data_IF_068315066790
#
_entry.id   IF_068315066790
#
_cell.length_a   1.000
_cell.length_b   1.000
_cell.length_c   1.000
_cell.angle_alpha   90.00
_cell.angle_beta   90.00
_cell.angle_gamma   90.00
#
_symmetry.space_group_name_H-M   'P 1'
#
loop_
_entity.id
_entity.type
_entity.pdbx_description
1 polymer ?
#
# COMPACT_ATOMS: atom_id res chain seq x y z
N UNK A 1 7.59 -17.17 -0.02
CA UNK A 1 8.00 -15.41 0.51
C UNK A 1 6.52 -15.33 1.34
N UNK A 2 6.25 -15.14 2.88
CA UNK A 2 5.27 -14.56 3.14
C UNK A 2 4.82 -13.45 2.78
N UNK A 3 3.67 -13.28 2.27
CA UNK A 3 2.76 -11.83 2.08
C UNK A 3 2.52 -10.86 3.27
N UNK A 4 3.30 -9.98 2.83
CA UNK A 4 3.28 -8.86 3.73
C UNK A 4 1.53 -8.19 3.72
N UNK A 5 1.44 -7.47 5.01
CA UNK A 5 -0.01 -6.80 5.08
C UNK A 5 0.20 -5.78 3.83
N UNK A 6 -0.73 -5.42 3.36
CA UNK A 6 -1.06 -3.79 2.69
C UNK A 6 -1.47 -3.57 3.72
N UNK A 7 -0.94 -2.31 3.38
CA UNK A 7 -1.67 -0.90 4.35
C UNK A 7 -2.73 -0.18 3.87
N UNK A 8 -3.91 0.16 3.90
CA UNK A 8 -5.31 0.87 3.31
C UNK A 8 -5.76 1.97 3.85
N UNK A 9 -4.68 3.06 3.96
CA UNK A 9 -4.92 4.58 4.68
C UNK A 9 -4.92 5.51 3.78
N UNK A 10 -5.86 6.17 4.19
CA UNK A 10 -6.29 7.42 3.68
C UNK A 10 -5.37 8.41 3.33
N UNK A 11 -5.27 9.74 2.72
CA UNK A 11 -3.99 10.81 2.81
C UNK A 11 -2.39 10.00 2.80
N UNK A 12 -2.26 9.40 2.01
CA UNK A 12 -0.95 8.52 1.91
C UNK A 12 -0.29 8.35 0.39
N UNK A 13 0.96 8.45 0.46
CA UNK A 13 1.25 8.19 -0.85
C UNK A 13 1.27 6.48 -1.23
N UNK A 14 0.73 6.00 -2.07
CA UNK A 14 0.67 4.96 -2.67
C UNK A 14 2.08 4.60 -4.14
N UNK A 15 2.82 3.65 -3.96
CA UNK A 15 3.06 2.97 -5.46
C UNK A 15 2.36 1.36 -5.37
N UNK A 16 1.70 1.28 -6.77
CA UNK A 16 0.89 0.54 -6.97
C UNK A 16 1.18 -0.21 -8.37
N UNK A 17 1.64 -1.47 -8.37
CA UNK A 17 1.38 -2.67 -9.55
C UNK A 17 0.31 -3.49 -9.00
N UNK A 18 0.06 -3.79 -10.88
CA UNK A 18 -0.97 -4.18 -10.83
C UNK A 18 -0.82 -5.43 -12.47
N UNK A 19 -0.35 -6.40 -11.94
CA UNK A 19 -0.07 -7.19 -12.46
C UNK A 19 -1.65 -7.73 -13.95
N UNK A 20 -0.94 -7.96 -15.47
CA UNK A 20 -1.93 -8.51 -16.22
C UNK A 20 -2.54 -10.15 -15.74
N UNK A 21 -3.48 -10.62 -15.82
CA UNK A 21 -4.32 -12.06 -15.80
C UNK A 21 -3.37 -12.75 -16.70
N UNK A 22 -2.90 -13.77 -16.15
CA UNK A 22 -2.30 -15.12 -17.14
C UNK A 22 -1.61 -14.45 -18.01
N UNK A 23 -0.51 -13.25 -17.86
CA UNK A 23 -0.10 -12.42 -18.94
C UNK A 23 -0.16 -12.05 -19.89
N UNK A 24 -1.49 -11.69 -20.18
CA UNK A 24 -2.34 -11.31 -21.45
C UNK A 24 -2.31 -9.55 -21.56
N UNK A 25 -2.05 -9.27 -22.87
CA UNK A 25 -1.70 -7.63 -23.19
C UNK A 25 -3.18 -6.99 -22.53
N UNK A 26 -2.43 -6.02 -21.76
CA UNK A 26 -3.66 -5.13 -21.22
C UNK A 26 -4.00 -3.85 -22.29
N UNK A 27 -3.47 -3.65 -23.23
CA UNK A 27 -3.52 -2.48 -23.85
C UNK A 27 -3.48 -3.10 -25.26
N UNK A 28 -4.59 -3.15 -26.20
CA UNK A 28 -5.30 -3.51 -27.43
C UNK A 28 -4.48 -1.99 -28.54
N UNK A 29 -4.56 -1.09 -28.19
CA UNK A 29 -4.14 -0.08 -29.26
C UNK A 29 -3.17 0.83 -28.34
N UNK A 30 -2.92 1.93 -29.14
CA UNK A 30 -2.11 3.15 -28.59
C UNK A 30 -3.32 3.97 -27.52
N UNK A 31 -4.10 4.11 -28.23
CA UNK A 31 -5.47 4.76 -27.21
C UNK A 31 -5.73 4.22 -26.28
N UNK A 32 -5.49 3.14 -25.76
CA UNK A 32 -5.89 2.48 -24.51
C UNK A 32 -4.90 2.32 -23.73
N UNK A 33 -3.57 3.07 -23.64
CA UNK A 33 -2.92 4.14 -22.43
C UNK A 33 -4.04 5.31 -22.45
N UNK A 34 -4.16 5.99 -22.96
CA UNK A 34 -4.75 7.34 -23.11
C UNK A 34 -6.09 7.10 -22.23
N UNK A 35 -6.74 6.43 -22.29
CA UNK A 35 -8.10 5.55 -21.88
C UNK A 35 -7.88 5.75 -20.51
N UNK A 36 -6.85 4.58 -20.39
CA UNK A 36 -6.51 3.94 -18.79
C UNK A 36 -5.99 5.33 -17.78
N UNK A 37 -5.28 6.39 -18.64
CA UNK A 37 -4.70 7.55 -18.08
C UNK A 37 -5.87 8.47 -17.24
N UNK A 38 -6.88 9.04 -18.80
CA UNK A 38 -8.21 9.71 -18.72
C UNK A 38 -8.44 9.22 -17.48
N UNK A 39 -9.28 7.76 -17.35
CA UNK A 39 -9.93 7.53 -16.27
C UNK A 39 -9.51 7.25 -15.12
N UNK A 40 -8.70 7.18 -14.36
CA UNK A 40 -7.66 7.57 -13.16
C UNK A 40 -7.40 9.29 -13.40
N UNK A 41 -7.09 9.68 -13.98
CA UNK A 41 -7.39 11.29 -13.73
C UNK A 41 -8.68 11.88 -13.11
N UNK A 42 -10.13 10.98 -13.38
CA UNK A 42 -11.20 11.09 -13.42
C UNK A 42 -11.33 11.25 -12.06
N UNK A 43 -10.85 10.46 -11.05
CA UNK A 43 -10.88 9.75 -9.66
C UNK A 43 -10.68 11.21 -9.16
N UNK A 44 -12.13 11.42 -8.05
CA UNK A 44 -11.55 12.46 -7.06
C UNK A 44 -10.85 12.18 -5.59
N UNK A 45 -9.89 12.91 -5.49
CA UNK A 45 -8.87 12.78 -4.40
C UNK A 45 -7.75 12.12 -4.91
N UNK A 46 -7.24 11.61 -6.20
CA UNK A 46 -6.51 10.75 -6.40
C UNK A 46 -5.43 11.70 -7.19
N UNK A 47 -4.42 12.10 -6.79
CA UNK A 47 -3.58 12.62 -7.72
C UNK A 47 -1.97 12.05 -8.31
N UNK A 48 -2.21 11.63 -9.45
CA UNK A 48 -0.75 10.84 -9.76
C UNK A 48 0.73 11.63 -9.90
N UNK A 49 1.01 11.01 -9.53
CA UNK A 49 2.89 11.59 -9.53
C UNK A 49 3.59 10.54 -10.38
N UNK A 50 3.47 9.13 -10.77
CA UNK A 50 3.83 8.95 -11.54
C UNK A 50 3.53 7.71 -12.37
N UNK A 51 3.65 7.03 -13.24
CA UNK A 51 3.55 5.82 -13.87
C UNK A 51 4.86 5.42 -15.05
N UNK A 52 4.74 4.21 -15.13
CA UNK A 52 5.09 3.56 -16.45
C UNK A 52 3.86 2.16 -16.53
N UNK A 53 3.48 1.99 -17.76
CA UNK A 53 2.58 1.22 -18.41
C UNK A 53 3.62 0.48 -19.82
N UNK A 54 3.40 -0.96 -19.10
CA UNK A 54 3.43 -1.98 -19.80
C UNK A 54 2.64 -2.90 -20.53
N UNK A 55 2.93 -3.61 -21.15
CA UNK A 55 1.96 -4.21 -22.27
C UNK A 55 1.40 -5.46 -21.15
N UNK A 56 1.98 -5.75 -19.98
CA UNK A 56 1.15 -7.29 -19.12
C UNK A 56 1.63 -6.09 -17.73
N UNK A 57 1.87 -4.98 -16.90
CA UNK A 57 1.70 -4.45 -15.69
C UNK A 57 1.95 -3.06 -16.30
N UNK A 58 1.05 -2.32 -15.02
CA UNK A 58 0.78 -1.02 -14.71
C UNK A 58 1.68 -0.64 -13.77
N UNK A 59 2.56 0.38 -13.42
CA UNK A 59 2.92 1.03 -12.18
C UNK A 59 2.73 2.28 -12.24
N UNK A 60 1.92 2.88 -10.90
CA UNK A 60 1.97 4.30 -10.68
C UNK A 60 2.44 4.18 -9.20
N UNK A 61 2.54 5.55 -9.36
CA UNK A 61 2.84 6.42 -8.19
C UNK A 61 1.92 7.22 -8.04
N UNK A 62 0.86 7.47 -6.73
CA UNK A 62 0.01 8.39 -6.35
C UNK A 62 0.01 8.81 -4.98
N UNK A 63 -1.37 9.97 -4.98
CA UNK A 63 -1.44 10.30 -3.45
C UNK A 63 -2.83 10.19 -3.27
N UNK A 64 -3.19 9.69 -2.43
CA UNK A 64 -4.81 9.37 -2.72
C UNK A 64 -5.27 9.51 -1.24
N UNK A 65 -6.44 10.89 -1.42
CA UNK A 65 -7.03 11.13 -0.21
C UNK A 65 -7.82 10.55 0.72
N UNK A 66 -8.45 9.18 -0.51
CA UNK A 66 -8.95 8.28 -0.15
C UNK A 66 -8.39 7.12 0.35
N UNK A 67 -9.11 6.05 1.16
CA UNK A 67 -8.30 4.54 1.12
C UNK A 67 -8.33 4.09 -0.01
N UNK A 68 -6.94 3.32 -0.77
CA UNK A 68 -6.93 2.54 -2.22
C UNK A 68 -8.15 1.64 -2.35
N UNK A 69 -8.52 1.04 -1.72
CA UNK A 69 -9.61 0.24 -1.52
C UNK A 69 -10.80 0.93 -2.20
N UNK A 70 -10.97 1.94 -1.75
CA UNK A 70 -12.37 2.14 -2.16
C UNK A 70 -12.20 2.94 -3.77
N UNK A 71 -11.19 3.09 -4.81
CA UNK A 71 -11.81 3.24 -5.74
C UNK A 71 -10.88 2.61 -6.65
N UNK A 72 -9.42 1.79 -6.33
CA UNK A 72 -8.94 0.97 -7.10
C UNK A 72 -9.62 -0.42 -8.05
N UNK A 73 -10.36 -0.98 -7.06
CA UNK A 73 -10.98 -1.71 -8.25
C UNK A 73 -12.08 -1.34 -9.17
N UNK A 74 -12.97 -0.34 -8.62
CA UNK A 74 -13.89 0.74 -9.22
C UNK A 74 -12.72 1.22 -10.79
N UNK A 75 -12.15 1.34 -10.83
CA UNK A 75 -11.00 2.27 -12.27
C UNK A 75 -10.74 0.84 -12.46
N UNK A 76 -10.20 -0.03 -12.20
CA UNK A 76 -9.51 -1.06 -12.69
C UNK A 76 -11.02 -2.06 -13.18
N UNK A 77 -11.79 -1.89 -12.84
CA UNK A 77 -13.25 -2.68 -13.35
C UNK A 77 -13.70 -2.03 -15.14
N UNK A 78 -13.81 -0.36 -14.70
CA UNK A 78 -13.89 0.63 -15.84
C UNK A 78 -13.18 0.66 -16.68
N UNK A 79 -12.35 0.81 -16.64
CA UNK A 79 -11.51 0.01 -18.00
C UNK A 79 -11.19 -1.45 -18.33
N UNK A 80 -11.16 -2.28 -17.40
CA UNK A 80 -11.69 -3.92 -17.77
C UNK A 80 -13.13 -3.65 -18.71
N UNK A 81 -14.04 -3.24 -18.49
CA UNK A 81 -15.24 -2.87 -19.09
C UNK A 81 -15.16 -2.22 -20.30
N UNK A 82 -14.88 -1.16 -20.74
CA UNK A 82 -14.15 -0.64 -21.86
C UNK A 82 -13.28 -0.89 -22.73
N UNK A 83 -12.26 -2.02 -22.64
CA UNK A 83 -11.80 -2.96 -22.91
C UNK A 83 -12.43 -4.10 -23.97
N UNK A 84 -13.37 -5.01 -23.01
CA UNK A 84 -14.47 -5.75 -23.45
C UNK A 84 -14.94 -5.09 -24.62
N UNK A 85 -15.75 -4.09 -24.20
CA UNK A 85 -16.53 -3.17 -25.55
C UNK A 85 -15.50 -2.91 -26.79
N UNK A 86 -14.75 -2.65 -26.98
CA UNK A 86 -13.89 -2.35 -27.67
C UNK A 86 -13.08 -3.27 -28.36
N UNK A 87 -12.48 -4.20 -27.80
CA UNK A 87 -11.50 -5.52 -28.23
C UNK A 87 -12.72 -6.67 -28.89
N UNK A 88 -13.77 -6.58 -28.18
CA UNK A 88 -14.94 -7.91 -28.53
C UNK A 88 -14.46 -9.33 -27.45
N UNK A 89 -13.50 -9.03 -26.44
CA UNK A 89 -13.21 -10.21 -25.73
C UNK A 89 -13.48 -10.16 -24.93
N UNK A 90 -14.13 -10.86 -23.92
CA UNK A 90 -14.75 -11.50 -22.78
C UNK A 90 -14.20 -11.67 -21.60
N UNK A 91 -12.51 -11.12 -21.61
CA UNK A 91 -11.10 -11.77 -20.66
C UNK A 91 -11.46 -10.41 -19.50
N UNK A 92 -11.06 -10.91 -18.42
CA UNK A 92 -11.00 -9.75 -17.12
C UNK A 92 -9.51 -10.32 -16.90
N UNK A 93 -8.47 -8.42 -17.42
CA UNK A 93 -7.42 -8.14 -17.48
C UNK A 93 -6.37 -8.80 -16.45
N UNK A 94 -7.05 -7.98 -15.20
CA UNK A 94 -6.36 -8.03 -14.46
C UNK A 94 -6.10 -9.13 -13.32
N UNK A 95 -4.90 -9.03 -13.03
CA UNK A 95 -4.61 -10.57 -11.60
C UNK A 95 -4.35 -9.90 -10.11
N UNK A 96 -5.94 -9.75 -9.66
CA UNK A 96 -6.35 -9.22 -8.55
C UNK A 96 -5.47 -9.77 -7.03
N UNK A 97 -5.31 -10.89 -7.15
CA UNK A 97 -4.24 -11.72 -5.98
C UNK A 97 -3.00 -11.20 -6.27
N UNK A 98 -2.71 -10.52 -6.81
CA UNK A 98 -1.07 -10.05 -7.09
C UNK A 98 -0.94 -8.78 -7.43
N UNK A 99 -2.29 -7.55 -7.05
CA UNK A 99 -2.20 -6.60 -6.74
C UNK A 99 -1.52 -6.53 -6.02
N UNK A 100 -0.26 -5.30 -5.90
CA UNK A 100 0.48 -4.89 -4.49
C UNK A 100 0.35 -2.94 -4.61
N UNK A 101 -0.21 -2.89 -3.42
CA UNK A 101 -0.27 -1.61 -2.73
C UNK A 101 0.89 -1.66 -1.85
N UNK A 102 2.00 -0.33 -2.02
CA UNK A 102 3.14 -0.19 -1.25
C UNK A 102 2.58 1.07 -0.86
N UNK A 103 2.66 1.54 0.21
CA UNK A 103 2.24 2.72 1.17
C UNK A 103 4.07 3.50 1.41
N UNK A 104 3.52 4.37 0.42
CA UNK A 104 5.55 5.19 0.26
C UNK A 104 5.27 6.51 1.52
N UNK A 105 6.20 6.46 2.51
CA UNK A 105 6.76 7.83 3.32
C UNK A 105 6.93 8.47 2.04
N UNK A 106 6.65 9.96 2.35
CA UNK A 106 7.22 11.23 1.85
C UNK A 106 8.92 11.49 1.01
N UNK A 107 9.64 11.04 1.82
CA UNK A 107 10.92 11.14 1.74
C UNK A 107 11.29 10.12 0.76
N UNK A 108 11.04 9.28 0.39
CA UNK A 108 11.01 8.40 -0.64
C UNK A 108 10.75 8.11 -2.05
N UNK A 109 9.72 9.65 -1.94
CA UNK A 109 9.08 9.62 -3.39
C UNK A 109 9.76 9.90 -4.56
N UNK A 110 10.67 10.19 -4.34
CA UNK A 110 11.93 11.17 -5.97
C UNK A 110 12.69 9.37 -5.86
N UNK A 111 12.66 8.87 -4.97
CA UNK A 111 13.43 7.32 -5.22
C UNK A 111 12.60 6.48 -5.95
N UNK A 112 11.08 6.35 -5.27
CA UNK A 112 10.10 5.94 -6.25
C UNK A 112 9.59 5.96 -7.48
N UNK A 113 10.12 7.35 -7.87
CA UNK A 113 9.56 8.27 -9.11
C UNK A 113 10.82 7.81 -9.78
N UNK A 114 12.38 7.35 -9.16
CA UNK A 114 13.07 7.20 -10.44
C UNK A 114 13.17 5.62 -10.28
N UNK A 115 12.81 4.82 -9.56
CA UNK A 115 12.61 3.35 -9.54
C UNK A 115 11.57 2.99 -11.32
N UNK A 116 10.27 3.81 -11.08
CA UNK A 116 9.12 3.66 -12.25
C UNK A 116 9.74 3.84 -13.52
N UNK A 117 10.88 5.00 -13.52
CA UNK A 117 10.75 5.62 -14.73
C UNK A 117 12.01 4.61 -15.49
N UNK A 118 13.33 4.16 -14.62
CA UNK A 118 14.39 3.29 -14.56
C UNK A 118 13.53 1.58 -15.75
N UNK A 119 12.30 0.86 -14.86
CA UNK A 119 11.59 0.35 -14.81
C UNK A 119 11.91 -0.13 -16.64
N UNK A 120 11.88 0.21 -17.79
CA UNK A 120 11.89 0.10 -18.79
C UNK A 120 13.49 -0.23 -19.28
N UNK A 121 14.20 0.40 -19.09
CA UNK A 121 15.78 0.02 -19.15
C UNK A 121 15.69 -1.80 -18.17
N UNK A 122 15.20 -1.51 -17.21
CA UNK A 122 15.54 -2.86 -16.56
C UNK A 122 15.03 -4.05 -16.95
N UNK A 123 14.12 -3.93 -18.23
CA UNK A 123 13.25 -4.77 -18.81
C UNK A 123 13.87 -5.26 -20.24
N UNK A 124 14.99 -4.44 -20.42
CA UNK A 124 15.57 -4.39 -21.33
C UNK A 124 14.58 -3.74 -22.57
N UNK A 125 13.41 -2.91 -22.64
CA UNK A 125 12.97 -1.93 -23.28
C UNK A 125 13.32 -0.72 -23.94
N UNK A 126 14.22 -0.29 -23.87
CA UNK A 126 15.15 0.81 -24.31
C UNK A 126 16.54 1.05 -23.78
N UNK A 127 16.77 1.53 -23.73
CA UNK A 127 18.65 1.77 -23.38
C UNK A 127 18.85 3.19 -22.03
N UNK A 128 17.29 4.24 -22.33
CA UNK A 128 17.20 5.68 -21.40
C UNK A 128 15.71 5.70 -21.09
N UNK A 129 15.49 6.30 -19.93
CA UNK A 129 14.20 6.60 -19.91
C UNK A 129 13.58 7.25 -20.45
N UNK A 130 13.74 8.12 -20.98
CA UNK A 130 13.52 9.24 -22.30
C UNK A 130 12.91 8.43 -23.53
N UNK A 131 13.56 7.30 -23.47
CA UNK A 131 13.03 6.69 -25.26
C UNK A 131 11.93 5.70 -24.61
N UNK A 132 11.26 5.64 -23.46
CA UNK A 132 9.82 4.95 -23.63
C UNK A 132 8.60 5.73 -23.06
N UNK A 133 7.98 5.83 -24.25
CA UNK A 133 6.52 6.78 -24.31
C UNK A 133 5.86 6.79 -23.35
N UNK A 134 5.47 5.33 -22.73
CA UNK A 134 4.67 5.27 -22.13
C UNK A 134 4.75 5.32 -20.21
N UNK A 135 5.89 6.37 -19.95
CA UNK A 135 5.83 6.86 -18.88
C UNK A 135 5.59 8.17 -18.65
N UNK A 136 5.67 8.71 -17.62
CA UNK A 136 5.37 10.01 -17.34
C UNK A 136 6.49 10.66 -16.91
N UNK A 137 8.04 9.94 -17.95
CA UNK A 137 9.28 10.90 -17.71
C UNK A 137 9.45 12.00 -18.16
N UNK A 138 8.91 12.44 -19.77
CA UNK A 138 8.40 13.52 -20.43
C UNK A 138 7.41 14.46 -19.86
N UNK A 139 6.38 14.18 -19.06
CA UNK A 139 5.97 14.98 -17.93
C UNK A 139 6.74 15.81 -17.20
N UNK A 140 8.01 15.45 -16.59
CA UNK A 140 9.36 15.88 -15.86
C UNK A 140 9.73 17.00 -16.67
N UNK A 141 10.01 16.48 -17.36
CA UNK A 141 10.90 17.51 -18.20
C UNK A 141 10.26 18.33 -19.08
N UNK A 142 8.85 18.78 -19.09
CA UNK A 142 7.84 19.69 -19.73
C UNK A 142 7.60 19.03 -21.15
N UNK A 143 8.04 17.98 -21.75
CA UNK A 143 7.56 17.58 -22.71
C UNK A 143 6.11 17.02 -23.51
N UNK A 144 5.40 16.53 -22.50
CA UNK A 144 4.66 16.24 -22.30
C UNK A 144 3.61 16.81 -21.44
N UNK A 145 1.85 16.83 -21.26
CA UNK A 145 1.29 17.00 -20.04
C UNK A 145 -0.11 15.88 -20.01
N UNK A 146 0.39 14.81 -19.63
CA UNK A 146 -0.56 13.81 -19.39
C UNK A 146 -1.50 13.75 -18.11
N UNK A 147 -1.08 14.99 -17.21
CA UNK A 147 -2.22 15.08 -16.03
C UNK A 147 -1.59 14.56 -15.03
N UNK A 148 0.01 14.01 -14.93
CA UNK A 148 0.56 13.98 -13.85
C UNK A 148 0.82 15.03 -13.12
N UNK A 149 0.86 15.19 -12.04
CA UNK A 149 0.94 16.41 -10.53
C UNK A 149 3.08 15.93 -10.29
N UNK A 150 3.31 16.83 -11.68
CA UNK A 150 4.85 16.75 -11.13
C UNK A 150 5.72 17.94 -9.89
N UNK A 151 4.99 18.94 -9.67
CA UNK A 151 5.13 19.92 -8.83
C UNK A 151 5.64 19.50 -7.46
N UNK A 152 4.97 18.50 -6.70
CA UNK A 152 5.27 17.95 -5.42
C UNK A 152 6.65 17.83 -5.29
N UNK A 153 6.67 16.13 -6.47
CA UNK A 153 8.09 15.51 -6.36
C UNK A 153 9.45 16.82 -6.86
N UNK A 154 9.30 17.57 -7.86
CA UNK A 154 10.17 19.06 -8.43
C UNK A 154 10.33 19.62 -7.38
N UNK A 155 9.11 19.98 -6.86
CA UNK A 155 9.60 20.88 -5.22
C UNK A 155 10.54 20.23 -4.18
N UNK A 156 10.73 19.14 -3.97
CA UNK A 156 11.81 18.34 -3.15
C UNK A 156 13.01 18.20 -3.84
N UNK A 157 13.11 18.16 -5.53
CA UNK A 157 14.12 18.21 -5.69
C UNK A 157 14.97 19.58 -5.72
N UNK A 158 14.16 20.67 -5.93
CA UNK A 158 14.88 22.09 -5.74
C UNK A 158 13.05 22.66 -5.09
N UNK A 159 13.40 23.90 -4.36
CA UNK A 159 13.00 25.06 -4.16
C UNK A 159 12.61 26.27 -5.27
N UNK A 160 13.86 26.43 -6.20
CA UNK A 160 13.68 27.06 -7.27
C UNK A 160 12.99 26.65 -8.41
N UNK A 161 12.22 27.15 -8.92
CA UNK A 161 10.84 27.04 -9.65
C UNK A 161 11.89 26.96 -11.29
N UNK A 162 12.70 27.54 -11.59
CA UNK A 162 13.50 27.53 -12.56
C UNK A 162 14.65 26.56 -12.81
N UNK A 163 15.21 26.10 -11.82
CA UNK A 163 15.43 24.86 -11.65
C UNK A 163 15.36 23.21 -11.41
N UNK A 164 14.22 23.10 -11.25
CA UNK A 164 13.31 22.10 -10.94
C UNK A 164 13.54 20.87 -12.08
N UNK A 165 13.61 21.41 -13.63
CA UNK A 165 13.44 20.48 -14.36
C UNK A 165 15.36 19.98 -14.61
N UNK A 166 15.87 20.71 -14.81
CA UNK A 166 17.45 20.66 -14.60
C UNK A 166 17.88 19.47 -13.21
N UNK A 167 17.39 19.31 -12.57
CA UNK A 167 17.56 19.09 -10.98
C UNK A 167 17.04 17.47 -11.12
N UNK A 168 15.85 17.62 -11.71
CA UNK A 168 15.38 15.74 -11.84
C UNK A 168 16.29 15.38 -12.81
N UNK A 169 16.61 15.83 -14.11
CA UNK A 169 18.04 15.24 -14.87
C UNK A 169 18.88 14.88 -14.24
N UNK A 170 19.44 15.95 -13.11
CA UNK A 170 20.82 15.81 -12.48
C UNK A 170 20.57 14.24 -11.69
N UNK A 171 19.59 14.26 -10.82
CA UNK A 171 18.92 13.19 -9.84
C UNK A 171 18.52 12.03 -10.28
N UNK A 172 18.12 11.97 -12.38
CA UNK A 172 17.85 10.68 -12.42
C UNK A 172 19.26 10.37 -13.25
N UNK A 173 20.36 11.24 -13.60
CA UNK A 173 21.35 10.60 -14.28
C UNK A 173 22.48 10.09 -13.01
N UNK A 174 22.02 10.01 -12.11
CA UNK A 174 22.98 9.43 -10.99
C UNK A 174 22.42 7.81 -11.24
N UNK A 175 23.53 7.12 -11.82
CA UNK A 175 23.87 5.76 -11.71
C UNK A 175 23.45 5.07 -10.43
N UNK A 176 21.93 4.22 -10.03
CA UNK A 176 21.70 3.98 -9.17
C UNK A 176 21.35 2.24 -9.49
N UNK A 177 22.09 1.22 -9.18
CA UNK A 177 21.69 0.06 -9.42
C UNK A 177 20.66 -0.58 -8.38
N UNK A 178 19.59 0.10 -7.92
CA UNK A 178 18.70 -0.25 -6.98
C UNK A 178 17.75 -1.78 -7.56
N UNK A 179 18.16 -2.92 -6.91
CA UNK A 179 17.12 -3.80 -7.56
C UNK A 179 15.45 -3.79 -7.62
N UNK A 180 15.01 -4.43 -8.52
CA UNK A 180 13.12 -3.67 -8.90
C UNK A 180 12.72 -4.10 -7.50
N UNK A 181 13.10 -5.41 -6.79
CA UNK A 181 12.66 -6.13 -5.98
C UNK A 181 11.95 -5.06 -4.32
N UNK A 182 13.03 -3.89 -4.39
CA UNK A 182 12.83 -3.40 -3.07
C UNK A 182 11.44 -2.60 -2.49
N UNK A 183 11.21 -2.16 -3.86
CA UNK A 183 10.12 -1.13 -3.83
C UNK A 183 8.42 -1.96 -4.16
N UNK A 184 8.91 -3.16 -4.96
CA UNK A 184 7.88 -4.10 -4.36
C UNK A 184 7.13 -4.56 -3.23
N UNK A 185 8.10 -5.08 -2.30
CA UNK A 185 8.28 -5.54 -1.14
C UNK A 185 8.00 -4.89 -0.12
N UNK A 186 8.46 -3.73 -0.57
CA UNK A 186 8.65 -2.22 0.99
C UNK A 186 10.32 -2.91 1.83
N UNK A 187 10.23 -1.76 2.64
CA UNK A 187 11.22 -1.88 3.45
C UNK A 187 10.88 -2.14 4.56
N UNK A 188 9.43 -2.46 4.76
CA UNK A 188 8.93 -2.73 6.44
C UNK A 188 8.95 -4.43 6.16
N UNK A 189 8.93 -5.02 7.42
CA UNK A 189 9.43 -6.37 7.80
C UNK A 189 7.95 -7.16 7.81
N UNK A 190 6.82 -6.45 8.38
CA UNK A 190 5.31 -7.35 8.67
C UNK A 190 4.56 -5.72 7.37
N UNK A 191 4.63 -4.88 6.98
CA UNK A 191 3.89 -4.38 5.74
C UNK A 191 4.04 -3.65 4.32
N UNK A 192 3.61 -3.79 3.61
CA UNK A 192 3.81 -3.36 2.23
C UNK A 192 3.97 -1.68 2.47
N UNK A 193 5.29 -1.43 3.11
CA UNK A 193 5.65 -0.08 3.04
C UNK A 193 6.98 0.23 3.00
N UNK A 194 7.32 1.09 2.38
CA UNK A 194 8.55 1.82 2.16
C UNK A 194 8.45 3.13 2.71
N UNK A 195 8.77 2.77 4.39
CA UNK A 195 8.62 3.71 5.33
C UNK A 195 9.36 3.58 6.60
N UNK A 196 9.87 4.38 7.43
CA UNK A 196 10.32 4.03 8.92
C UNK A 196 8.93 3.71 9.99
N UNK A 197 9.48 3.11 10.56
CA UNK A 197 8.34 2.80 11.93
C UNK A 197 7.53 3.66 12.28
N UNK A 198 8.63 5.05 12.97
CA UNK A 198 7.73 6.09 13.35
C UNK A 198 6.33 6.69 12.61
N UNK A 199 6.97 6.86 11.00
CA UNK A 199 6.20 7.25 9.91
C UNK A 199 4.72 6.30 9.88
N UNK A 200 5.62 4.40 10.04
CA UNK A 200 3.91 3.94 9.33
C UNK A 200 3.34 4.26 11.34
N UNK A 201 3.50 4.54 12.51
CA UNK A 201 3.08 4.50 13.71
C UNK A 201 1.94 5.49 13.89
N UNK A 202 2.20 6.64 13.35
CA UNK A 202 2.16 8.18 13.11
C UNK A 202 0.66 7.81 11.70
N UNK A 203 0.99 7.56 10.86
CA UNK A 203 0.15 6.72 9.52
C UNK A 203 -1.19 6.66 10.55
N UNK A 204 -1.01 5.62 10.83
CA UNK A 204 -1.94 4.70 11.60
C UNK A 204 -2.98 5.30 12.88
N UNK A 205 -1.75 6.05 13.70
CA UNK A 205 -2.43 6.39 14.48
C UNK A 205 -3.51 7.91 14.10
N UNK A 206 -3.31 8.79 13.07
CA UNK A 206 -3.66 9.59 12.72
C UNK A 206 -5.00 9.07 12.22
N UNK A 207 -5.34 7.91 11.62
CA UNK A 207 -6.17 7.79 11.11
C UNK A 207 -6.89 6.73 12.01
N UNK A 208 -6.84 6.29 12.44
CA UNK A 208 -7.44 5.51 13.72
C UNK A 208 -7.83 6.94 14.82
N UNK A 209 -7.49 7.75 14.74
CA UNK A 209 -8.17 8.72 15.20
C UNK A 209 -9.13 9.98 14.89
N UNK A 210 -9.30 9.29 13.50
CA UNK A 210 -10.18 10.13 12.78
C UNK A 210 -11.62 9.09 12.14
N UNK A 211 -11.35 8.16 12.69
CA UNK A 211 -12.04 6.77 12.68
C UNK A 211 -13.43 6.99 13.23
N UNK A 212 -13.58 8.12 14.65
CA UNK A 212 -14.35 8.43 15.19
C UNK A 212 -15.46 8.77 15.57
N UNK A 213 -16.19 8.42 14.18
CA UNK A 213 -17.52 8.25 13.79
C UNK A 213 -18.29 6.73 14.44
N UNK A 214 -17.02 5.66 14.36
CA UNK A 214 -17.38 4.37 14.42
C UNK A 214 -17.68 4.44 15.91
N UNK A 215 -18.82 3.93 15.99
CA UNK A 215 -19.22 3.64 17.76
C UNK A 215 -18.37 2.91 18.46
N UNK A 216 -18.16 3.25 19.72
CA UNK A 216 -17.62 2.52 20.80
C UNK A 216 -18.17 0.97 20.60
N UNK A 217 -19.50 0.33 20.08
CA UNK A 217 -19.94 -0.85 20.26
C UNK A 217 -19.16 -1.27 19.05
N UNK A 218 -18.92 -0.37 17.80
CA UNK A 218 -18.78 -1.16 16.55
C UNK A 218 -17.19 -1.84 16.93
N UNK A 219 -16.20 -0.88 17.87
CA UNK A 219 -14.99 -1.48 18.14
C UNK A 219 -14.78 -2.05 18.82
N UNK A 220 -16.03 -2.85 19.66
CA UNK A 220 -16.16 -4.01 20.82
C UNK A 220 -16.19 -5.37 20.06
N UNK A 221 -17.24 -4.62 18.44
CA UNK A 221 -17.78 -5.86 17.69
C UNK A 221 -16.47 -6.47 17.24
N UNK A 222 -15.90 -5.57 16.15
CA UNK A 222 -14.11 -6.41 16.26
C UNK A 222 -13.19 -6.44 17.00
N UNK A 223 -13.53 -6.31 18.37
CA UNK A 223 -12.48 -6.68 19.29
C UNK A 223 -12.77 -8.04 19.49
N UNK A 224 -13.86 -8.60 19.59
CA UNK A 224 -14.51 -9.82 20.10
C UNK A 224 -14.35 -10.31 18.86
N UNK A 225 -14.42 -10.23 17.35
CA UNK A 225 -14.20 -10.54 16.20
C UNK A 225 -12.70 -11.23 16.22
N UNK A 226 -11.98 -10.61 17.12
CA UNK A 226 -10.58 -10.81 17.27
C UNK A 226 -9.77 -12.32 17.83
N UNK A 227 -10.92 -12.11 18.75
CA UNK A 227 -11.04 -12.89 19.78
C UNK A 227 -11.01 -14.48 19.10
N UNK A 228 -12.76 -14.81 18.46
CA UNK A 228 -13.51 -15.32 17.94
C UNK A 228 -12.23 -16.31 17.14
N UNK A 229 -11.48 -15.15 16.33
CA UNK A 229 -10.79 -15.56 15.14
C UNK A 229 -9.23 -16.02 15.85
N UNK A 230 -8.95 -15.61 16.87
CA UNK A 230 -7.93 -15.98 17.85
C UNK A 230 -7.78 -17.72 18.56
N UNK A 231 -8.87 -17.71 18.72
CA UNK A 231 -9.96 -19.04 19.28
C UNK A 231 -9.63 -19.84 18.07
N UNK A 232 -9.96 -19.59 17.02
CA UNK A 232 -10.45 -20.55 15.85
C UNK A 232 -9.32 -21.04 15.27
N UNK A 233 -7.94 -20.04 14.99
CA UNK A 233 -6.68 -20.41 14.08
C UNK A 233 -5.99 -21.17 15.72
N UNK A 234 -5.85 -20.54 16.79
CA UNK A 234 -4.86 -21.40 17.47
C UNK A 234 -5.65 -22.31 18.95
N UNK A 235 -6.97 -21.46 18.94
CA UNK A 235 -7.93 -22.97 20.04
C UNK A 235 -7.36 -22.79 21.34
N UNK A 236 -6.83 -21.49 21.97
CA UNK A 236 -7.06 -21.21 23.41
C UNK A 236 -8.19 -20.46 23.63
N UNK A 237 -8.81 -20.70 25.20
CA UNK A 237 -9.71 -19.67 25.51
C UNK A 237 -10.03 -18.72 25.39
N UNK A 238 -11.20 -17.84 25.63
CA UNK A 238 -11.08 -16.58 25.13
C UNK A 238 -10.25 -16.29 26.53
N UNK A 239 -10.66 -16.79 27.95
CA UNK A 239 -9.78 -16.00 29.08
C UNK A 239 -8.51 -16.20 28.95
N UNK A 240 -7.71 -16.99 28.59
CA UNK A 240 -6.25 -16.74 28.16
C UNK A 240 -6.36 -15.70 27.25
N UNK A 241 -7.08 -15.27 26.16
CA UNK A 241 -6.95 -13.70 25.17
C UNK A 241 -6.97 -12.78 25.80
N UNK A 242 -8.07 -12.79 26.90
CA UNK A 242 -8.02 -11.55 28.09
C UNK A 242 -7.19 -11.16 29.13
N UNK A 243 -6.23 -11.98 29.05
CA UNK A 243 -5.48 -12.11 30.20
C UNK A 243 -5.97 -12.84 31.85
N UNK A 244 -7.30 -13.28 31.27
CA UNK A 244 -7.76 -13.53 33.00
C UNK A 244 -7.31 -15.07 33.37
N UNK A 245 -6.42 -15.65 32.50
CA UNK A 245 -6.22 -17.12 32.85
C UNK A 245 -4.74 -16.94 31.83
N UNK A 246 -3.40 -17.56 32.51
CA UNK A 246 -2.34 -17.62 32.17
C UNK A 246 -1.83 -19.39 30.95
N UNK A 247 -1.20 -19.09 30.07
CA UNK A 247 -1.07 -20.51 29.65
C UNK A 247 0.24 -20.34 29.26
N UNK A 248 0.90 -21.48 29.71
CA UNK A 248 2.30 -22.20 30.07
C UNK A 248 3.06 -21.46 27.94
N UNK A 249 2.63 -22.02 27.34
CA UNK A 249 3.09 -21.83 25.89
C UNK A 249 2.66 -20.86 25.32
N UNK A 250 1.67 -19.90 25.73
CA UNK A 250 1.79 -18.34 25.31
C UNK A 250 1.39 -17.11 26.62
N UNK A 251 1.99 -17.17 27.39
CA UNK A 251 1.86 -16.18 28.94
C UNK A 251 1.88 -14.71 28.51
N UNK A 252 2.31 -14.28 26.83
CA UNK A 252 1.79 -12.82 26.15
C UNK A 252 0.62 -12.69 25.37
N UNK A 253 -0.57 -13.64 25.67
CA UNK A 253 -1.42 -14.02 24.44
C UNK A 253 -1.91 -12.83 23.92
N UNK A 254 -2.87 -11.99 25.37
CA UNK A 254 -3.64 -11.00 25.38
C UNK A 254 -2.82 -9.34 24.88
N UNK A 255 -1.31 -9.67 24.39
CA UNK A 255 -0.36 -8.56 23.59
C UNK A 255 -0.62 -9.00 22.63
N UNK A 256 -1.01 -10.42 22.27
CA UNK A 256 -1.47 -10.81 20.71
C UNK A 256 -2.16 -10.30 20.22
N UNK A 257 -3.60 -10.69 21.20
CA UNK A 257 -4.51 -9.90 20.57
C UNK A 257 -4.63 -8.72 20.68
N UNK A 258 -4.29 -7.71 21.36
CA UNK A 258 -4.02 -6.15 21.04
C UNK A 258 -3.24 -5.51 19.97
N UNK A 259 -2.24 -6.78 19.58
CA UNK A 259 -1.61 -6.50 18.54
C UNK A 259 -2.42 -6.85 17.15
N UNK A 260 -3.07 -7.95 16.83
CA UNK A 260 -3.98 -8.18 16.40
C UNK A 260 -5.26 -7.38 15.69
N UNK A 261 -5.73 -6.92 17.03
CA UNK A 261 -7.33 -5.63 17.13
C UNK A 261 -6.37 -4.45 16.33
N UNK A 262 -5.01 -4.02 17.18
CA UNK A 262 -4.67 -2.56 16.41
C UNK A 262 -4.01 -2.86 15.42
N UNK A 263 -3.08 -3.11 14.66
CA UNK A 263 -2.15 -3.27 14.02
C UNK A 263 -3.41 -4.11 12.28
N UNK A 264 -4.10 -4.84 12.40
CA UNK A 264 -4.72 -5.41 11.06
C UNK A 264 -6.07 -5.54 11.31
N UNK A 265 -7.00 -5.28 12.46
CA UNK A 265 -8.24 -5.20 12.86
C UNK A 265 -8.21 -3.27 12.33
N UNK A 266 -7.01 -2.39 12.46
CA UNK A 266 -7.02 -0.64 12.78
C UNK A 266 -8.23 -0.89 14.20
N UNK A 267 -8.10 -1.19 15.01
CA UNK A 267 -9.15 -1.09 15.86
C UNK A 267 -8.39 -0.04 16.99
N UNK A 268 -9.04 0.91 17.53
CA UNK A 268 -8.15 2.44 18.15
C UNK A 268 -7.62 1.58 19.99
N UNK A 269 -6.27 2.38 20.21
CA UNK A 269 -5.37 1.61 21.61
C UNK A 269 -6.24 1.79 22.63
N UNK A 270 -7.03 2.55 22.87
CA UNK A 270 -8.06 2.88 23.97
C UNK A 270 -9.05 1.55 24.21
N UNK A 271 -9.47 1.00 23.79
CA UNK A 271 -10.61 -0.49 23.27
C UNK A 271 -9.49 -1.23 24.14
N UNK A 272 -8.19 -1.42 23.77
CA UNK A 272 -7.02 -2.44 24.17
C UNK A 272 -6.82 -2.54 25.37
N UNK A 273 -6.80 -1.01 25.92
CA UNK A 273 -6.39 -0.37 26.86
C UNK A 273 -7.29 -0.66 27.93
N UNK A 274 -8.74 -0.17 28.12
CA UNK A 274 -9.88 -0.75 28.41
C UNK A 274 -10.21 -1.95 28.91
N UNK A 275 -9.96 -3.14 27.64
CA UNK A 275 -10.51 -4.10 27.66
C UNK A 275 -9.39 -5.14 28.33
N UNK A 276 -8.17 -4.87 28.17
CA UNK A 276 -6.94 -5.63 29.00
C UNK A 276 -6.83 -5.14 30.59
N UNK A 277 -7.26 -3.96 30.87
CA UNK A 277 -6.81 -3.68 31.83
C UNK A 277 -5.58 -3.06 32.20
N UNK A 278 -4.93 -2.79 31.69
CA UNK A 278 -3.61 -2.31 31.38
C UNK A 278 -3.44 -0.74 31.19
N UNK A 279 -2.37 0.03 31.13
CA UNK A 279 -2.15 1.62 30.59
C UNK A 279 -1.32 1.20 28.94
N UNK A 280 -1.66 2.50 28.50
CA UNK A 280 -1.45 2.75 27.30
C UNK A 280 0.34 2.51 27.49
N UNK A 281 1.11 3.19 28.04
CA UNK A 281 2.70 2.86 28.29
C UNK A 281 3.14 1.43 27.66
N UNK A 282 2.77 0.18 28.79
CA UNK A 282 3.05 -0.94 28.92
C UNK A 282 1.87 -1.23 27.76
N UNK A 283 0.81 -0.98 26.84
CA UNK A 283 0.63 -1.55 25.99
C UNK A 283 0.88 -1.29 24.53
N UNK A 284 2.19 0.20 24.41
CA UNK A 284 2.72 0.48 23.37
C UNK A 284 4.12 -0.33 23.66
N UNK A 285 5.20 -0.39 24.73
CA UNK A 285 5.91 -0.98 24.20
C UNK A 285 5.94 -2.44 24.14
N UNK A 286 4.92 -3.69 25.04
CA UNK A 286 4.84 -4.98 24.88
C UNK A 286 4.45 -4.88 23.30
N UNK A 287 3.21 -4.06 22.23
CA UNK A 287 3.01 -4.15 21.12
C UNK A 287 4.22 -3.99 20.22
N UNK A 288 5.34 -2.90 21.02
CA UNK A 288 6.34 -2.88 19.95
C UNK A 288 7.39 -4.05 19.95
N UNK A 289 7.61 -4.80 21.07
CA UNK A 289 8.52 -5.59 21.30
C UNK A 289 7.67 -7.29 21.12
N UNK A 290 6.25 -7.11 19.90
CA UNK A 290 6.12 -8.78 20.18
C UNK A 290 6.32 -9.54 19.38
N UNK A 291 7.17 -9.05 18.11
CA UNK A 291 8.43 -9.67 17.26
C UNK A 291 9.36 -10.63 17.93
N UNK A 292 10.04 -9.98 19.47
CA UNK A 292 10.53 -10.44 20.33
C UNK A 292 10.28 -12.10 20.74
N UNK A 293 8.50 -12.44 20.86
CA UNK A 293 8.33 -13.53 21.66
C UNK A 293 7.43 -14.16 20.39
N UNK A 294 6.82 -13.49 19.19
CA UNK A 294 6.39 -14.16 18.22
C UNK A 294 6.95 -13.93 16.90
N UNK A 295 7.78 -14.92 16.20
CA UNK A 295 8.16 -14.96 15.17
C UNK A 295 7.50 -14.49 14.02
N UNK A 296 8.05 -13.73 13.00
CA UNK A 296 7.57 -12.95 12.08
C UNK A 296 6.44 -13.58 11.17
N UNK A 297 7.35 -15.12 11.20
CA UNK A 297 6.13 -15.47 10.12
C UNK A 297 4.59 -16.18 10.98
N UNK A 298 4.45 -16.22 12.21
CA UNK A 298 3.47 -16.56 12.96
C UNK A 298 3.14 -15.56 13.01
N UNK A 299 3.12 -13.99 13.02
CA UNK A 299 2.21 -12.84 12.95
C UNK A 299 1.53 -12.69 11.58
N UNK A 300 2.41 -12.52 10.37
CA UNK A 300 1.91 -12.81 9.38
C UNK A 300 0.77 -13.84 9.36
N UNK A 301 1.15 -15.62 9.76
CA UNK A 301 0.00 -16.20 9.22
C UNK A 301 -1.36 -15.72 10.08
N UNK A 302 -1.40 -14.99 11.55
CA UNK A 302 -2.12 -14.61 11.48
C UNK A 302 -3.26 -13.53 11.07
N UNK A 303 -2.23 -12.38 10.52
CA UNK A 303 -2.74 -11.70 9.58
C UNK A 303 -3.81 -11.97 8.53
N UNK A 304 -2.60 -12.79 7.78
CA UNK A 304 -3.73 -13.58 6.42
C UNK A 304 -4.47 -14.10 7.15
N UNK A 305 -4.84 -14.94 7.89
CA UNK A 305 -5.82 -15.93 8.38
C UNK A 305 -7.69 -14.60 8.62
N UNK A 306 -7.07 -13.64 8.70
CA UNK A 306 -7.99 -12.50 9.01
C UNK A 306 -9.05 -11.51 7.86
N UNK A 307 -9.79 -12.12 8.03
CA UNK A 307 -10.68 -11.95 6.62
C UNK A 307 -11.83 -10.60 7.22
N UNK A 308 -11.96 -9.25 7.42
CA UNK A 308 -12.37 -8.26 7.34
C UNK A 308 -13.96 -8.06 7.28
N UNK A 309 -14.12 -8.81 6.00
CA UNK A 309 -15.02 -8.37 5.01
C UNK A 309 -16.73 -9.57 5.36
N UNK A 310 -16.84 -9.58 7.03
CA UNK A 310 -17.77 -10.33 7.58
C UNK A 310 -18.74 -9.44 8.70
N UNK A 311 -18.38 -8.23 8.39
CA UNK A 311 -18.96 -7.30 9.38
C UNK A 311 -19.68 -6.22 8.76
#
# INVERSE_FOLDING_TARGET
MDKKISLDIAKQHYYINIPSAQMQNMFSSVFAYDVLLNQLKQLSGVSLYGYCLFPKHIQILVYSENKPSTWLESWLMTYNQWHQETSLENVYLFDDEQISTVLIQPKYLCKTLRYIHYLPIFYKQCSAPEQYLYSSYHDYLGDQNTGVETTPILSILSPHYGQRIRRFQDYMAVNNQEQPNVFLNGNHDYYLAYADNAYLTQARTYYQGKASDTSEAEHLKTWQYCIDKLVEIIGFDEAVWLGKQRHHSQPDAHFLLAWLFINVANGPSYIAVKQLGIDESTLKLKINSIHLHHPAKYLRYIAHSWNPIAV
#
